data_IF_918782401391
#
_entry.id   IF_918782401391
#
_cell.length_a   1.000
_cell.length_b   1.000
_cell.length_c   1.000
_cell.angle_alpha   90.00
_cell.angle_beta   90.00
_cell.angle_gamma   90.00
#
_symmetry.space_group_name_H-M   'P 1'
#
loop_
_entity.id
_entity.type
_entity.pdbx_description
1 polymer ?
#
# COMPACT_ATOMS: atom_id res chain seq x y z
N UNK A 1 -18.87 2.02 0.84
CA UNK A 1 -17.22 1.80 1.14
C UNK A 1 -17.62 2.80 -0.18
N UNK A 2 -18.11 2.80 -1.48
CA UNK A 2 -18.08 3.23 -2.24
C UNK A 2 -17.61 4.80 -2.54
N UNK A 3 -18.03 5.35 -1.83
CA UNK A 3 -18.45 6.95 -1.39
C UNK A 3 -16.84 7.27 -0.55
N UNK A 4 -15.98 6.28 -0.06
CA UNK A 4 -14.89 6.80 0.71
C UNK A 4 -13.74 6.58 -0.04
N UNK A 5 -13.95 5.11 -1.26
CA UNK A 5 -12.80 5.12 -2.01
C UNK A 5 -13.15 6.22 -3.13
N UNK A 6 -14.04 6.82 -3.67
CA UNK A 6 -14.32 7.98 -4.30
C UNK A 6 -13.87 9.03 -3.97
N UNK A 7 -13.91 9.69 -2.48
CA UNK A 7 -13.54 10.80 -2.11
C UNK A 7 -11.89 10.66 -2.00
N UNK A 8 -11.42 9.59 -1.14
CA UNK A 8 -9.85 9.05 -1.43
C UNK A 8 -9.01 9.59 -2.73
N UNK A 9 -9.91 8.81 -3.72
CA UNK A 9 -9.35 9.33 -5.09
C UNK A 9 -9.49 10.25 -5.94
N UNK A 10 -11.06 10.83 -5.10
CA UNK A 10 -10.48 12.76 -5.68
C UNK A 10 -9.39 13.10 -5.25
N UNK A 11 -9.38 13.11 -3.96
CA UNK A 11 -8.25 13.67 -3.10
C UNK A 11 -6.82 13.90 -3.38
N UNK A 12 -6.40 11.86 -3.52
CA UNK A 12 -5.07 11.88 -4.38
C UNK A 12 -5.22 12.31 -5.20
N UNK A 13 -6.04 12.50 -6.46
CA UNK A 13 -6.06 13.44 -7.85
C UNK A 13 -5.94 14.67 -7.89
N UNK A 14 -6.32 15.37 -6.84
CA UNK A 14 -6.74 16.57 -7.12
C UNK A 14 -5.18 16.99 -6.34
N UNK A 15 -4.71 16.65 -4.70
CA UNK A 15 -3.46 16.59 -4.67
C UNK A 15 -2.08 16.33 -5.58
N UNK A 16 -2.36 15.50 -6.51
CA UNK A 16 -1.36 15.04 -7.28
C UNK A 16 -1.07 16.25 -8.67
N UNK A 17 -2.18 16.71 -8.91
CA UNK A 17 -2.44 17.65 -9.55
C UNK A 17 -2.10 18.85 -9.32
N UNK A 18 -2.26 19.14 -7.93
CA UNK A 18 -1.65 20.55 -7.50
C UNK A 18 -0.59 21.36 -8.10
N UNK A 19 0.59 20.89 -8.29
CA UNK A 19 1.32 21.80 -8.78
C UNK A 19 1.20 22.64 -10.33
N UNK A 20 0.46 21.82 -11.09
CA UNK A 20 -0.35 22.26 -12.31
C UNK A 20 -1.36 23.10 -11.93
N UNK A 21 -1.96 22.89 -11.28
CA UNK A 21 -3.31 23.48 -11.11
C UNK A 21 -2.84 24.59 -9.89
N UNK A 22 -2.16 24.97 -9.39
CA UNK A 22 -1.33 25.93 -8.60
C UNK A 22 -0.80 27.33 -9.67
N UNK A 23 0.13 26.73 -11.11
CA UNK A 23 0.59 27.35 -11.93
C UNK A 23 -0.66 28.75 -12.70
N UNK A 24 -1.81 28.19 -12.46
CA UNK A 24 -3.27 28.95 -12.89
C UNK A 24 -2.91 30.77 -11.97
N UNK A 25 -2.58 30.84 -10.96
CA UNK A 25 -2.40 32.27 -10.23
C UNK A 25 -1.10 32.35 -9.31
N UNK A 26 0.12 31.17 -9.69
CA UNK A 26 1.19 31.19 -8.39
C UNK A 26 2.25 31.08 -9.65
N UNK A 27 3.25 31.99 -9.58
CA UNK A 27 4.28 32.02 -10.86
C UNK A 27 5.69 30.89 -10.14
N UNK A 28 5.16 30.18 -8.92
CA UNK A 28 5.91 29.19 -8.26
C UNK A 28 5.40 27.90 -7.86
N UNK A 29 4.89 26.82 -8.64
CA UNK A 29 3.96 26.11 -8.39
C UNK A 29 4.58 25.57 -7.02
N UNK A 30 3.62 25.42 -6.30
CA UNK A 30 3.87 24.16 -4.82
C UNK A 30 3.08 22.98 -4.95
N UNK A 31 4.08 21.84 -4.76
CA UNK A 31 3.59 20.12 -4.63
C UNK A 31 3.20 20.41 -3.14
N UNK A 32 2.63 19.54 -2.94
CA UNK A 32 1.81 18.78 -1.71
C UNK A 32 2.68 18.03 -0.88
N UNK A 33 2.83 18.21 0.22
CA UNK A 33 3.86 17.61 1.04
C UNK A 33 3.83 15.77 1.50
N UNK A 34 4.14 15.09 2.28
CA UNK A 34 4.19 14.13 2.74
C UNK A 34 2.93 13.95 3.69
N UNK A 35 3.34 15.03 4.54
CA UNK A 35 2.14 15.61 5.46
C UNK A 35 0.97 16.00 5.31
N UNK A 36 0.72 16.35 4.42
CA UNK A 36 -0.88 16.53 3.83
C UNK A 36 -1.27 15.39 3.59
N UNK A 37 -0.93 14.24 2.54
CA UNK A 37 -1.55 12.70 2.45
C UNK A 37 -1.86 12.04 4.01
N UNK A 38 -0.53 12.32 4.39
CA UNK A 38 -0.90 11.33 5.82
C UNK A 38 -1.84 12.10 6.83
N UNK A 39 -2.04 13.15 6.57
CA UNK A 39 -3.22 13.90 7.27
C UNK A 39 -4.63 13.89 6.89
N UNK A 40 -4.82 13.24 5.69
CA UNK A 40 -6.19 13.39 4.75
C UNK A 40 -6.53 11.49 4.64
N UNK A 41 -5.02 11.01 3.74
CA UNK A 41 -5.46 9.76 3.37
C UNK A 41 -5.43 8.38 4.59
N UNK A 42 -4.80 9.12 5.73
CA UNK A 42 -4.12 7.88 6.65
C UNK A 42 -5.93 7.47 7.34
N UNK A 43 -6.43 8.74 8.06
CA UNK A 43 -8.16 8.60 8.72
C UNK A 43 -8.76 7.90 7.47
N UNK A 44 -8.97 8.29 6.26
CA UNK A 44 -9.91 7.96 4.99
C UNK A 44 -9.90 6.37 5.30
N UNK A 45 -8.20 5.93 5.07
CA UNK A 45 -7.62 4.51 5.00
C UNK A 45 -8.30 4.30 6.36
N UNK A 46 -7.76 4.19 7.34
CA UNK A 46 -8.12 3.69 8.20
C UNK A 46 -9.91 3.33 8.65
N UNK A 47 -10.69 4.20 7.93
CA UNK A 47 -12.09 4.42 8.17
C UNK A 47 -12.61 2.96 7.37
N UNK A 48 -11.92 3.24 5.80
CA UNK A 48 -12.03 1.93 5.03
C UNK A 48 -11.76 0.71 5.51
N UNK A 49 -10.60 0.71 6.11
CA UNK A 49 -10.33 -1.05 6.75
C UNK A 49 -11.52 -1.11 7.82
N UNK A 50 -11.85 -0.55 8.66
CA UNK A 50 -12.69 -0.47 9.47
C UNK A 50 -13.91 -1.15 9.08
N UNK A 51 -14.66 0.14 7.84
CA UNK A 51 -15.54 -0.41 7.19
C UNK A 51 -15.39 -2.03 6.25
N UNK A 52 -14.11 -2.01 6.19
CA UNK A 52 -14.30 -3.81 5.46
C UNK A 52 -13.96 -4.53 6.66
N UNK A 53 -13.90 -4.36 7.74
CA UNK A 53 -14.37 -5.57 8.60
C UNK A 53 -15.71 -5.95 9.22
N UNK A 54 -16.13 -5.23 8.80
CA UNK A 54 -17.63 -4.10 9.90
C UNK A 54 -18.43 -5.58 8.55
N UNK A 55 -18.46 -4.28 7.42
CA UNK A 55 -19.72 -4.62 6.01
C UNK A 55 -19.72 -6.12 5.59
N UNK A 56 -18.80 -6.75 5.44
CA UNK A 56 -19.25 -8.44 5.00
C UNK A 56 -20.57 -8.90 6.19
N UNK A 57 -20.62 -8.77 7.37
CA UNK A 57 -21.51 -9.34 8.32
C UNK A 57 -22.59 -8.26 8.36
N UNK A 58 -23.17 -7.45 8.07
CA UNK A 58 -23.89 -6.56 8.15
C UNK A 58 -25.18 -6.92 6.50
N UNK A 59 -26.82 -7.12 7.00
CA UNK A 59 -27.17 -7.39 5.90
C UNK A 59 -27.74 -5.95 5.17
N UNK A 60 -28.25 -5.84 4.06
CA UNK A 60 -28.84 -5.20 3.21
C UNK A 60 -30.57 -5.04 3.93
N UNK A 61 -31.11 -5.84 4.33
CA UNK A 61 -32.17 -5.67 5.09
C UNK A 61 -32.53 -5.48 6.44
N UNK A 62 -31.48 -4.50 6.82
CA UNK A 62 -30.80 -4.68 8.38
C UNK A 62 -30.21 -5.98 8.67
N UNK A 63 -30.05 -5.66 10.29
CA UNK A 63 -29.21 -7.11 11.46
C UNK A 63 -27.78 -7.36 10.91
N UNK A 64 -27.54 -8.87 11.71
CA UNK A 64 -26.27 -9.21 11.32
C UNK A 64 -26.43 -10.52 10.82
N UNK A 65 -25.77 -10.83 9.86
CA UNK A 65 -25.84 -12.20 9.22
C UNK A 65 -25.59 -13.20 9.50
N UNK A 66 -24.54 -13.32 10.38
CA UNK A 66 -23.58 -13.85 11.14
C UNK A 66 -23.73 -13.42 12.61
N UNK A 67 -23.94 -13.81 13.37
CA UNK A 67 -23.86 -13.00 14.77
C UNK A 67 -22.57 -13.68 15.35
N UNK A 68 -21.91 -14.66 15.05
CA UNK A 68 -20.84 -15.77 15.28
C UNK A 68 -19.88 -15.20 15.30
N UNK A 69 -19.51 -14.89 13.69
CA UNK A 69 -18.36 -14.30 12.93
C UNK A 69 -18.33 -12.61 13.08
N UNK A 70 -19.51 -11.79 13.57
CA UNK A 70 -19.60 -10.35 13.83
C UNK A 70 -19.06 -10.54 15.41
N UNK A 71 -19.22 -10.82 16.47
CA UNK A 71 -18.54 -10.81 17.66
C UNK A 71 -17.14 -11.10 17.34
N UNK A 72 -16.81 -12.16 16.83
CA UNK A 72 -15.84 -13.16 16.97
C UNK A 72 -15.01 -11.82 15.95
N UNK A 73 -15.10 -10.87 15.31
CA UNK A 73 -14.57 -10.12 14.35
C UNK A 73 -14.53 -8.57 14.94
N UNK A 74 -15.30 -8.24 15.91
CA UNK A 74 -15.48 -7.28 16.78
C UNK A 74 -14.60 -7.99 18.38
N UNK A 75 -14.81 -9.07 18.72
CA UNK A 75 -13.12 -9.44 19.67
C UNK A 75 -12.37 -9.14 19.43
N UNK A 76 -11.95 -9.91 18.30
CA UNK A 76 -10.78 -9.95 17.98
C UNK A 76 -10.28 -7.76 17.04
N UNK A 77 -10.60 -7.21 16.58
CA UNK A 77 -10.68 -6.00 16.72
C UNK A 77 -10.14 -5.59 18.36
N UNK A 78 -11.35 -5.45 19.28
CA UNK A 78 -11.00 -4.75 20.69
C UNK A 78 -9.83 -5.50 21.26
N UNK A 79 -9.10 -6.63 20.87
CA UNK A 79 -8.15 -7.35 21.66
C UNK A 79 -6.98 -7.14 20.71
N UNK A 80 -6.57 -7.06 19.73
CA UNK A 80 -6.16 -6.31 18.86
C UNK A 80 -5.05 -4.91 18.99
N UNK A 81 -6.70 -4.59 18.84
CA UNK A 81 -6.62 -2.86 19.27
C UNK A 81 -5.71 -2.68 21.25
N UNK A 82 -6.52 -3.40 21.88
CA UNK A 82 -5.54 -3.30 23.22
C UNK A 82 -4.31 -3.78 23.45
N UNK A 83 -3.76 -4.60 22.72
CA UNK A 83 -2.64 -5.46 22.46
C UNK A 83 -1.37 -4.64 21.95
N UNK A 84 -1.79 -3.83 20.47
CA UNK A 84 -1.12 -3.03 20.38
C UNK A 84 -0.90 -1.41 20.86
N UNK A 85 -2.16 -1.39 21.43
CA UNK A 85 -1.74 -0.11 22.60
C UNK A 85 -1.02 0.12 23.94
N UNK A 86 -0.97 -1.51 24.31
CA UNK A 86 -0.45 -1.62 25.32
C UNK A 86 1.60 -1.64 25.27
N UNK A 87 1.31 -2.38 23.86
CA UNK A 87 2.70 -2.64 23.87
C UNK A 87 3.47 -0.95 23.11
N UNK A 88 2.49 -0.05 23.40
CA UNK A 88 3.23 1.48 23.60
C UNK A 88 3.06 1.71 22.47
N UNK A 89 2.38 1.18 20.94
CA UNK A 89 2.15 1.90 19.62
C UNK A 89 0.39 2.27 19.64
N UNK A 90 0.51 3.98 19.91
CA UNK A 90 -0.59 4.82 20.57
C UNK A 90 -1.29 5.82 19.29
N UNK A 91 -0.30 5.41 18.11
CA UNK A 91 -0.98 6.39 16.85
C UNK A 91 -2.69 5.85 16.51
N UNK A 92 -3.27 7.13 16.62
CA UNK A 92 -4.83 6.59 16.89
C UNK A 92 -5.18 5.86 15.06
N UNK A 93 -4.71 6.40 14.15
CA UNK A 93 -5.05 5.80 12.65
C UNK A 93 -3.96 4.82 12.62
N UNK A 94 -2.97 4.35 13.25
CA UNK A 94 -2.15 3.42 13.20
C UNK A 94 -3.07 2.22 13.79
N UNK A 95 -3.28 2.81 15.11
CA UNK A 95 -4.07 1.60 16.05
C UNK A 95 -5.80 1.25 15.29
N UNK A 96 -6.49 2.16 14.64
CA UNK A 96 -7.55 1.58 14.19
C UNK A 96 -6.93 0.93 12.97
N UNK A 97 -6.07 1.16 11.59
CA UNK A 97 -5.66 0.42 10.50
C UNK A 97 -5.70 -1.07 10.59
N UNK A 98 -4.36 -0.89 11.93
CA UNK A 98 -4.08 -2.49 12.29
C UNK A 98 -4.77 -3.43 13.38
N UNK A 99 -5.95 -2.79 13.93
CA UNK A 99 -6.82 -3.61 14.96
C UNK A 99 -7.90 -4.19 13.95
N UNK A 100 -8.19 -2.70 12.19
CA UNK A 100 -9.21 -3.24 11.45
C UNK A 100 -8.23 -4.36 10.98
N UNK A 101 -7.04 -4.43 10.65
CA UNK A 101 -6.56 -5.52 9.63
C UNK A 101 -6.48 -6.71 10.20
N UNK A 102 -6.28 -6.85 11.47
CA UNK A 102 -6.33 -8.04 12.26
C UNK A 102 -7.37 -8.54 12.45
N UNK A 103 -8.83 -7.87 12.50
CA UNK A 103 -10.47 -8.39 12.59
C UNK A 103 -10.95 -8.66 11.08
N UNK A 104 -10.03 -8.17 10.42
CA UNK A 104 -10.24 -8.49 8.87
C UNK A 104 -9.80 -9.77 8.30
N UNK A 105 -8.71 -10.32 8.64
CA UNK A 105 -8.20 -11.58 8.75
C UNK A 105 -8.55 -12.52 9.94
N UNK A 106 -9.15 -12.03 10.55
CA UNK A 106 -10.21 -13.16 11.64
C UNK A 106 -11.31 -13.65 10.48
N UNK A 107 -12.29 -11.87 9.94
CA UNK A 107 -13.26 -12.58 9.10
C UNK A 107 -12.96 -13.02 7.66
N UNK A 108 -11.94 -13.15 7.12
CA UNK A 108 -11.35 -14.29 6.16
C UNK A 108 -11.59 -15.49 6.65
N UNK A 109 -11.26 -15.46 7.66
CA UNK A 109 -11.03 -17.30 8.39
C UNK A 109 -12.69 -17.86 8.38
N UNK A 110 -13.34 -16.84 8.59
CA UNK A 110 -14.91 -17.72 8.52
C UNK A 110 -15.61 -17.53 7.35
N UNK A 111 -15.09 -16.57 6.14
CA UNK A 111 -15.34 -16.49 5.47
C UNK A 111 -14.88 -17.76 4.40
N UNK A 112 -13.85 -18.44 4.33
CA UNK A 112 -13.18 -19.55 4.09
C UNK A 112 -13.44 -20.37 4.52
N UNK A 113 -14.16 -20.55 5.68
CA UNK A 113 -14.98 -21.30 6.24
C UNK A 113 -15.97 -21.95 5.32
N UNK A 114 -16.78 -20.92 5.30
CA UNK A 114 -18.06 -20.88 5.02
C UNK A 114 -18.54 -21.59 3.57
N UNK A 115 -19.14 -22.58 3.20
CA UNK A 115 -18.73 -23.66 1.95
C UNK A 115 -19.80 -22.80 0.51
N UNK A 116 -21.12 -22.01 1.08
CA UNK A 116 -21.66 -21.22 0.21
C UNK A 116 -20.76 -20.06 -0.39
N UNK A 117 -19.58 -19.40 0.63
CA UNK A 117 -18.81 -18.67 0.18
C UNK A 117 -17.73 -19.38 -1.00
N UNK A 118 -17.23 -19.94 -0.53
CA UNK A 118 -16.41 -20.51 -1.57
C UNK A 118 -16.93 -20.99 -2.82
N UNK A 119 -17.90 -21.38 -2.73
CA UNK A 119 -18.67 -21.92 -3.92
C UNK A 119 -19.22 -20.31 -4.95
N UNK A 120 -19.30 -19.54 -4.94
CA UNK A 120 -19.01 -18.41 -5.29
C UNK A 120 -18.11 -18.30 -6.48
N UNK A 121 -18.55 -18.45 -7.67
CA UNK A 121 -17.35 -17.52 -8.79
C UNK A 121 -16.64 -16.17 -8.41
N UNK A 122 -15.33 -16.52 -8.13
CA UNK A 122 -14.70 -15.09 -8.13
C UNK A 122 -14.31 -15.22 -6.40
N UNK A 123 -14.67 -15.83 -5.53
CA UNK A 123 -15.05 -15.19 -4.08
C UNK A 123 -13.33 -15.75 -3.66
N UNK A 124 -12.48 -16.58 -3.95
CA UNK A 124 -11.40 -16.12 -4.04
C UNK A 124 -10.06 -15.35 -3.81
N UNK A 125 -10.58 -14.75 -5.18
CA UNK A 125 -9.84 -13.27 -6.04
C UNK A 125 -10.27 -12.24 -4.73
N UNK A 126 -11.55 -12.00 -4.61
CA UNK A 126 -12.38 -11.16 -3.87
C UNK A 126 -11.27 -11.38 -2.52
N UNK A 127 -11.53 -12.88 -1.65
CA UNK A 127 -10.67 -12.84 -0.75
C UNK A 127 -9.29 -12.70 -0.04
N UNK A 128 -8.73 -12.95 -1.33
CA UNK A 128 -6.85 -12.71 -1.74
C UNK A 128 -6.62 -11.06 -1.69
N UNK A 129 -7.78 -9.92 -2.51
CA UNK A 129 -7.77 -8.78 -2.32
C UNK A 129 -7.85 -8.12 -0.89
N UNK A 130 -9.08 -8.33 -0.43
CA UNK A 130 -8.82 -8.24 0.73
C UNK A 130 -7.61 -8.77 2.25
N UNK A 131 -7.06 -9.65 1.84
CA UNK A 131 -6.45 -10.47 2.61
C UNK A 131 -4.93 -9.52 1.89
N UNK A 132 -4.79 -9.15 1.39
CA UNK A 132 -3.74 -7.92 0.70
C UNK A 132 -4.37 -7.04 0.80
N UNK A 133 -5.39 -5.81 0.86
CA UNK A 133 -5.38 -4.77 1.41
C UNK A 133 -4.96 -4.74 3.15
N UNK A 134 -5.35 -5.87 3.76
CA UNK A 134 -5.12 -5.92 5.42
C UNK A 134 -3.92 -5.80 5.85
N UNK A 135 -2.92 -6.99 4.81
CA UNK A 135 -1.34 -7.26 5.27
C UNK A 135 -0.65 -5.46 4.73
N UNK A 136 -1.31 -5.28 3.49
CA UNK A 136 -0.97 -3.60 3.39
C UNK A 136 -0.87 -2.90 4.66
N UNK A 137 -2.43 -2.92 4.64
CA UNK A 137 -2.89 -1.50 5.82
C UNK A 137 -1.65 -1.83 7.08
N UNK A 138 -1.64 -2.66 8.04
CA UNK A 138 -0.53 -3.64 8.53
C UNK A 138 1.01 -2.77 8.56
N UNK A 139 1.11 -2.94 7.58
CA UNK A 139 2.89 -2.26 6.71
C UNK A 139 2.65 -1.23 6.92
N UNK A 140 1.38 0.01 6.35
CA UNK A 140 1.59 1.21 6.47
C UNK A 140 1.02 2.00 7.99
N UNK A 141 0.35 1.11 8.55
CA UNK A 141 0.52 1.40 9.99
C UNK A 141 1.51 1.12 10.90
N UNK A 142 2.70 0.34 10.68
CA UNK A 142 3.61 0.56 11.65
C UNK A 142 5.10 1.27 10.92
N UNK A 143 5.07 0.87 9.52
CA UNK A 143 6.62 1.55 8.73
C UNK A 143 6.15 3.37 8.92
N UNK A 144 5.22 3.54 8.50
CA UNK A 144 5.20 5.23 8.16
C UNK A 144 5.20 5.86 10.05
N UNK A 145 4.65 6.01 10.73
CA UNK A 145 4.68 6.15 12.15
C UNK A 145 5.92 6.37 13.23
N UNK A 146 6.24 4.64 13.34
CA UNK A 146 6.66 4.49 13.59
C UNK A 146 8.64 4.00 13.44
N UNK A 147 8.56 4.87 12.40
CA UNK A 147 10.15 4.91 11.27
C UNK A 147 10.81 5.54 12.30
N UNK A 148 12.00 4.92 12.68
CA UNK A 148 13.11 5.58 13.36
C UNK A 148 14.17 6.08 12.45
N UNK A 149 14.34 7.42 12.03
CA UNK A 149 15.63 7.72 10.83
C UNK A 149 16.72 8.64 11.80
N UNK A 150 17.84 8.75 11.45
CA UNK A 150 18.70 9.84 12.06
C UNK A 150 20.21 9.47 10.89
N UNK A 151 20.33 10.64 10.78
CA UNK A 151 21.76 10.86 10.14
C UNK A 151 23.13 10.61 11.06
N UNK A 152 23.96 9.73 10.40
CA UNK A 152 24.90 9.49 11.56
C UNK A 152 26.14 9.61 10.94
N UNK A 153 27.32 10.41 11.79
CA UNK A 153 28.40 10.48 11.33
C UNK A 153 29.43 9.57 11.62
N UNK A 154 30.35 9.21 10.69
CA UNK A 154 31.29 8.02 11.14
C UNK A 154 32.53 8.82 10.26
N UNK A 155 33.79 7.87 11.48
CA UNK A 155 34.67 7.87 10.85
C UNK A 155 35.13 6.21 10.55
N UNK A 156 36.28 5.65 9.77
CA UNK A 156 36.07 4.60 9.33
C UNK A 156 36.62 3.79 10.69
N UNK A 157 36.31 2.73 11.05
CA UNK A 157 35.99 1.74 12.10
C UNK A 157 35.12 1.95 13.35
N UNK A 158 34.28 3.11 13.06
CA UNK A 158 33.38 3.67 14.81
C UNK A 158 32.50 3.04 14.47
N UNK A 159 31.47 2.33 15.53
CA UNK A 159 30.29 2.04 15.78
C UNK A 159 29.41 2.99 16.14
N UNK A 160 28.46 3.25 16.17
CA UNK A 160 27.05 4.00 16.23
C UNK A 160 25.86 3.16 16.47
N UNK A 161 24.97 3.49 17.27
CA UNK A 161 23.59 2.87 17.49
C UNK A 161 22.51 3.72 17.34
N UNK A 162 21.28 2.97 16.54
CA UNK A 162 20.35 3.12 16.59
C UNK A 162 19.23 2.40 16.57
N UNK A 163 18.22 2.68 16.99
CA UNK A 163 17.05 1.77 17.48
C UNK A 163 17.33 0.09 18.14
N UNK A 164 18.99 0.02 18.88
CA UNK A 164 19.15 -1.13 19.42
C UNK A 164 20.12 -1.89 18.21
N UNK A 165 19.71 -1.74 16.92
CA UNK A 165 20.94 -2.62 15.99
C UNK A 165 22.31 -1.31 15.76
N UNK A 166 23.83 -1.90 15.94
CA UNK A 166 24.73 -1.52 15.50
C UNK A 166 25.27 -1.22 14.53
N UNK A 167 25.51 -0.48 14.10
CA UNK A 167 26.32 0.10 12.63
C UNK A 167 28.06 0.77 12.70
N UNK A 168 28.47 -0.30 11.82
CA UNK A 168 30.06 -0.23 12.07
C UNK A 168 30.33 0.69 10.61
N UNK A 169 31.19 1.48 10.15
CA UNK A 169 31.87 2.10 8.53
C UNK A 169 32.96 0.96 9.12
N UNK A 170 33.27 -0.05 7.87
CA UNK A 170 34.03 -0.50 7.68
C UNK A 170 35.34 0.67 6.47
N UNK A 171 34.71 0.62 5.73
CA UNK A 171 35.58 1.30 4.73
C UNK A 171 34.56 2.30 3.75
N UNK A 172 35.16 3.29 3.10
CA UNK A 172 34.83 3.99 1.88
C UNK A 172 35.76 3.84 0.99
N UNK A 173 34.65 3.48 -0.35
CA UNK A 173 34.55 2.83 -1.42
C UNK A 173 35.06 3.68 -2.53
N UNK A 174 35.76 4.20 -3.63
CA UNK A 174 35.73 5.08 -4.80
C UNK A 174 35.75 4.55 -5.53
N UNK A 175 35.30 4.45 -6.71
CA UNK A 175 35.76 3.76 -8.48
C UNK A 175 35.03 4.16 -9.20
N UNK A 176 34.86 3.70 -10.08
CA UNK A 176 34.54 4.20 -11.59
C UNK A 176 33.86 2.94 -11.91
N UNK A 177 32.31 3.11 -13.17
CA UNK A 177 32.02 1.94 -13.41
C UNK A 177 31.44 2.54 -14.93
N UNK A 178 30.79 1.68 -15.84
CA UNK A 178 30.46 2.39 -17.10
C UNK A 178 29.19 3.46 -17.23
N UNK A 179 29.66 4.66 -17.44
CA UNK A 179 28.34 5.66 -17.40
C UNK A 179 28.52 6.71 -16.33
N UNK A 180 29.22 5.85 -14.97
CA UNK A 180 29.25 6.64 -13.27
C UNK A 180 29.99 6.69 -12.90
N UNK A 181 30.72 7.47 -12.13
CA UNK A 181 31.70 7.54 -10.86
C UNK A 181 30.76 7.16 -9.61
N UNK A 182 31.48 6.62 -8.18
CA UNK A 182 30.86 6.11 -7.57
C UNK A 182 31.30 6.14 -5.83
N UNK A 183 30.64 6.76 -4.87
CA UNK A 183 31.13 6.43 -4.09
C UNK A 183 30.73 5.95 -2.85
N UNK A 184 31.15 4.67 -2.08
CA UNK A 184 30.47 4.00 -1.53
C UNK A 184 30.79 3.59 -0.24
N UNK A 185 29.95 4.16 1.17
CA UNK A 185 29.86 3.39 2.44
C UNK A 185 29.75 1.84 2.97
N UNK A 186 30.82 1.48 3.23
CA UNK A 186 30.38 -0.23 4.07
C UNK A 186 30.04 -0.09 5.05
N UNK A 187 28.79 -0.66 5.52
CA UNK A 187 28.37 -0.19 6.51
C UNK A 187 27.29 -1.81 7.69
N UNK A 188 28.63 -2.40 8.29
CA UNK A 188 28.66 -3.42 9.14
C UNK A 188 27.22 -3.09 9.93
N UNK A 189 26.30 -3.73 9.94
CA UNK A 189 25.30 -4.06 10.79
C UNK A 189 24.57 -5.28 11.38
N UNK A 190 24.46 -4.94 13.01
CA UNK A 190 24.63 -5.77 13.88
C UNK A 190 23.09 -5.28 14.71
N UNK A 191 22.81 -6.84 15.24
CA UNK A 191 21.44 -6.75 15.91
C UNK A 191 22.02 -6.48 17.07
N UNK A 192 20.81 -6.49 18.19
CA UNK A 192 21.06 -5.96 20.02
C UNK A 192 21.85 -7.59 20.79
N UNK A 193 21.66 -8.62 20.23
CA UNK A 193 22.52 -9.48 20.55
C UNK A 193 23.77 -9.44 19.97
N UNK A 194 24.51 -8.94 19.13
CA UNK A 194 25.65 -8.84 18.50
C UNK A 194 25.79 -9.84 17.04
N UNK A 195 24.90 -10.47 16.69
CA UNK A 195 24.50 -11.29 15.56
C UNK A 195 24.86 -10.36 14.48
N UNK A 196 25.73 -10.38 13.33
CA UNK A 196 25.57 -9.67 12.05
C UNK A 196 24.42 -10.11 11.45
N UNK A 197 23.57 -8.92 10.82
CA UNK A 197 22.71 -9.22 9.79
C UNK A 197 23.29 -9.35 8.24
N UNK A 198 24.38 -8.38 8.24
CA UNK A 198 25.35 -8.12 6.80
C UNK A 198 25.47 -6.91 6.47
N UNK A 199 25.59 -7.01 5.64
CA UNK A 199 26.93 -5.04 5.50
C UNK A 199 26.55 -4.90 4.51
N UNK A 200 25.64 -3.26 4.09
CA UNK A 200 24.86 -2.32 3.33
C UNK A 200 26.41 -1.94 2.78
N UNK A 201 26.01 -1.54 1.44
CA UNK A 201 26.71 -0.75 0.90
C UNK A 201 26.36 0.70 -0.27
N UNK A 202 25.30 1.50 0.66
CA UNK A 202 24.79 2.80 -0.08
C UNK A 202 25.81 3.32 -0.58
N UNK A 203 25.60 3.87 -2.01
CA UNK A 203 26.59 4.67 -3.05
C UNK A 203 25.67 5.71 -3.40
N UNK A 204 26.62 6.89 -3.05
CA UNK A 204 26.72 8.46 -4.11
C UNK A 204 27.54 8.15 -5.70
N UNK A 205 26.16 8.06 -6.81
CA UNK A 205 26.42 7.92 -8.32
C UNK A 205 26.57 9.64 -9.04
N UNK A 206 27.78 9.59 -9.49
CA UNK A 206 27.75 10.67 -10.35
C UNK A 206 27.58 10.29 -12.07
N UNK A 207 26.23 10.40 -12.33
CA UNK A 207 26.39 10.11 -13.74
C UNK A 207 26.88 10.85 -14.80
N UNK A 208 27.96 10.30 -15.93
CA UNK A 208 28.41 11.30 -17.20
C UNK A 208 27.02 12.10 -17.80
N UNK A 209 26.24 11.24 -18.01
CA UNK A 209 25.22 12.13 -19.10
C UNK A 209 24.59 13.09 -18.39
N UNK A 210 24.69 13.60 -16.75
CA UNK A 210 23.58 14.53 -16.43
C UNK A 210 24.47 15.36 -15.27
N UNK A 211 25.55 15.18 -15.99
CA UNK A 211 26.76 16.42 -15.34
C UNK A 211 27.26 16.02 -13.95
N UNK A 212 26.92 17.58 -13.48
CA UNK A 212 26.92 17.30 -11.95
C UNK A 212 26.12 16.54 -10.85
N UNK A 213 24.66 16.46 -11.45
CA UNK A 213 23.81 15.80 -10.17
C UNK A 213 24.10 14.11 -9.83
N UNK A 214 24.13 14.43 -8.45
CA UNK A 214 24.54 13.21 -7.43
C UNK A 214 23.31 12.41 -7.80
N UNK A 215 23.25 11.17 -7.51
CA UNK A 215 22.42 10.17 -7.34
C UNK A 215 22.97 9.34 -5.90
N UNK A 216 21.78 9.37 -5.32
CA UNK A 216 22.08 8.61 -4.16
C UNK A 216 20.72 7.11 -4.22
N UNK A 217 22.22 6.17 -4.20
CA UNK A 217 21.74 4.82 -4.21
C UNK A 217 21.30 4.33 -2.85
N UNK A 218 20.56 3.88 -2.19
CA UNK A 218 20.06 3.19 -1.15
C UNK A 218 20.33 1.51 -0.97
N UNK A 219 20.78 1.60 0.17
CA UNK A 219 21.01 -0.68 0.26
C UNK A 219 19.96 -0.82 1.72
N UNK A 220 19.73 -2.29 1.46
CA UNK A 220 18.76 -2.26 2.64
C UNK A 220 18.92 -4.07 2.85
N UNK A 221 19.11 -4.25 4.03
CA UNK A 221 18.62 -5.30 4.64
C UNK A 221 17.07 -5.85 4.77
N UNK A 222 16.64 -6.45 4.17
CA UNK A 222 15.03 -6.94 4.15
C UNK A 222 14.76 -7.69 5.43
N UNK A 223 13.92 -7.33 5.94
CA UNK A 223 13.26 -8.41 6.95
C UNK A 223 12.01 -8.36 7.21
N UNK A 224 10.87 -9.18 7.70
CA UNK A 224 9.48 -9.20 7.70
C UNK A 224 9.21 -8.74 9.33
N UNK A 225 9.89 -8.24 9.80
CA UNK A 225 10.16 -7.50 11.35
C UNK A 225 10.60 -6.20 10.99
N UNK A 226 11.84 -5.75 11.38
CA UNK A 226 12.51 -4.36 11.09
C UNK A 226 13.27 -4.27 9.74
N UNK A 227 12.64 -3.72 8.99
CA UNK A 227 13.95 -3.37 7.78
C UNK A 227 14.72 -2.16 7.60
N UNK A 228 15.84 -2.29 7.67
CA UNK A 228 16.82 -1.53 7.80
C UNK A 228 17.46 -0.66 6.55
N UNK A 229 17.52 0.37 6.18
CA UNK A 229 18.21 0.82 4.89
C UNK A 229 19.38 2.07 5.26
N UNK A 230 20.01 2.14 4.42
CA UNK A 230 20.80 2.93 4.61
C UNK A 230 21.41 3.95 3.43
N UNK A 231 21.43 5.23 3.60
CA UNK A 231 21.83 6.26 2.57
C UNK A 231 22.72 7.34 2.64
N UNK A 232 23.74 6.71 1.96
CA UNK A 232 24.99 7.87 1.98
C UNK A 232 24.70 9.22 1.74
N UNK A 233 24.53 10.51 2.74
CA UNK A 233 24.66 11.59 1.96
C UNK A 233 26.14 12.75 1.45
N UNK A 234 27.02 12.01 2.08
CA UNK A 234 28.13 12.72 1.83
C UNK A 234 29.24 12.69 2.99
N UNK A 235 29.74 13.47 2.88
CA UNK A 235 31.29 14.09 3.97
C UNK A 235 30.57 15.26 4.54
N UNK A 236 30.84 15.03 5.89
CA UNK A 236 30.89 17.00 6.44
C UNK A 236 31.92 17.27 6.38
N UNK A 237 32.29 18.49 7.49
CA UNK A 237 33.19 19.58 7.05
C UNK A 237 34.23 19.12 7.99
N UNK A 238 33.86 18.46 8.38
CA UNK A 238 35.17 17.85 9.47
C UNK A 238 35.36 16.14 8.74
N UNK A 239 35.19 16.25 7.45
CA UNK A 239 35.74 14.70 6.49
C UNK A 239 34.68 13.79 7.24
N UNK A 240 33.69 13.84 8.03
CA UNK A 240 33.51 12.40 8.60
C UNK A 240 32.18 12.20 7.15
N UNK A 241 31.96 10.62 7.56
CA UNK A 241 30.84 10.03 6.56
C UNK A 241 29.61 10.24 7.01
N UNK A 242 29.24 10.70 6.04
CA UNK A 242 27.26 10.80 6.74
C UNK A 242 26.46 9.81 6.11
N UNK A 243 26.11 9.13 6.98
CA UNK A 243 24.91 7.80 6.41
C UNK A 243 23.56 8.07 7.25
N UNK A 244 22.75 8.55 6.11
CA UNK A 244 21.60 7.82 6.84
C UNK A 244 21.29 6.33 6.96
N UNK A 245 20.60 6.32 8.47
CA UNK A 245 20.36 5.50 8.53
C UNK A 245 18.62 5.30 9.20
N UNK A 246 17.81 4.51 8.70
CA UNK A 246 15.96 4.46 8.72
C UNK A 246 15.95 2.71 9.26
N UNK A 247 15.52 2.79 10.33
CA UNK A 247 14.53 1.30 10.86
C UNK A 247 13.12 1.31 10.31
N UNK A 248 13.06 0.72 9.76
CA UNK A 248 11.23 0.78 8.85
C UNK A 248 10.47 -0.61 9.30
N UNK A 249 9.51 -0.61 10.65
CA UNK A 249 9.21 -1.98 11.07
C UNK A 249 7.44 -2.12 9.83
N UNK A 250 8.09 -3.44 9.57
CA UNK A 250 6.37 -4.32 9.06
C UNK A 250 6.69 -3.63 7.78
N UNK A 251 7.53 -2.70 6.83
CA UNK A 251 7.71 -2.35 5.66
C UNK A 251 7.16 -3.29 4.55
N UNK A 252 8.06 -4.74 4.50
CA UNK A 252 7.60 -5.80 3.99
C UNK A 252 6.21 -6.26 3.43
N UNK A 253 5.40 -6.24 4.37
CA UNK A 253 3.84 -6.46 4.15
C UNK A 253 3.15 -5.61 3.65
N UNK A 254 3.57 -4.33 2.88
CA UNK A 254 3.24 -3.62 2.24
C UNK A 254 3.28 -4.14 0.82
N UNK A 255 4.67 -4.44 0.55
CA UNK A 255 4.82 -5.13 -0.65
C UNK A 255 4.21 -6.86 -0.93
N UNK A 256 4.43 -7.48 0.26
CA UNK A 256 3.58 -8.75 0.38
C UNK A 256 2.26 -8.38 -0.15
N UNK A 257 1.29 -7.93 0.59
CA UNK A 257 -0.22 -7.59 0.62
C UNK A 257 -0.28 -6.79 -0.46
N UNK A 258 0.60 -5.95 -1.44
CA UNK A 258 0.52 -5.16 -2.67
C UNK A 258 0.28 -6.26 -3.71
N UNK A 259 1.23 -7.19 -3.84
CA UNK A 259 1.42 -8.37 -4.40
C UNK A 259 0.22 -9.64 -4.47
N UNK A 260 -0.58 -9.89 -3.14
CA UNK A 260 -1.31 -11.10 -3.27
C UNK A 260 -2.42 -9.95 -3.35
N UNK A 261 -2.52 -8.53 -3.57
CA UNK A 261 -3.76 -7.80 -3.94
C UNK A 261 -3.74 -8.26 -5.31
N UNK A 262 -2.98 -7.64 -6.08
CA UNK A 262 -2.88 -7.93 -7.51
C UNK A 262 -2.65 -9.12 -8.34
N UNK A 263 -2.51 -10.19 -7.75
CA UNK A 263 -1.78 -11.21 -8.09
C UNK A 263 -3.05 -12.48 -8.20
N UNK A 264 -3.63 -12.30 -6.53
CA UNK A 264 -4.96 -13.61 -6.38
C UNK A 264 -6.28 -12.91 -7.10
N UNK A 265 -6.67 -12.29 -7.34
CA UNK A 265 -7.90 -11.60 -8.31
C UNK A 265 -7.81 -12.05 -9.50
N UNK A 266 -6.41 -11.98 -10.14
CA UNK A 266 -6.19 -13.11 -11.80
C UNK A 266 -6.51 -13.86 -11.77
N UNK A 267 -6.19 -15.04 -10.90
CA UNK A 267 -6.10 -16.40 -10.81
C UNK A 267 -7.73 -16.78 -10.77
N UNK A 268 -8.61 -15.66 -10.11
CA UNK A 268 -10.22 -15.70 -10.50
C UNK A 268 -10.81 -15.78 -11.61
N UNK A 269 -9.97 -15.14 -12.17
CA UNK A 269 -10.57 -14.52 -13.83
C UNK A 269 -10.25 -15.93 -14.70
N UNK A 270 -9.40 -16.97 -14.72
CA UNK A 270 -9.27 -18.09 -15.25
C UNK A 270 -10.54 -19.21 -14.75
N UNK A 271 -11.20 -19.22 -13.89
CA UNK A 271 -12.35 -20.23 -13.89
C UNK A 271 -14.07 -19.38 -14.28
N UNK A 272 -14.21 -18.60 -14.85
CA UNK A 272 -15.39 -18.24 -15.55
C UNK A 272 -15.68 -19.55 -16.55
N UNK A 273 -16.39 -20.41 -16.55
CA UNK A 273 -16.96 -21.68 -17.38
C UNK A 273 -17.41 -20.72 -18.56
N UNK A 274 -17.35 -21.25 -19.57
CA UNK A 274 -18.25 -20.81 -21.41
C UNK A 274 -19.82 -21.04 -21.15
N UNK A 275 -20.50 -21.38 -20.39
CA UNK A 275 -21.35 -21.06 -19.93
C UNK A 275 -21.80 -19.82 -19.15
N UNK A 276 -21.40 -19.03 -18.61
CA UNK A 276 -21.54 -17.92 -18.32
C UNK A 276 -21.22 -16.76 -18.98
N UNK A 277 -20.51 -17.26 -19.70
CA UNK A 277 -20.19 -15.93 -21.44
C UNK A 277 -21.14 -16.02 -22.21
N UNK A 278 -21.78 -17.59 -22.51
CA UNK A 278 -23.19 -17.46 -23.31
C UNK A 278 -24.54 -17.07 -22.93
N UNK A 279 -24.43 -17.05 -21.26
CA UNK A 279 -25.40 -16.85 -21.07
C UNK A 279 -25.88 -14.89 -20.98
N UNK A 280 -24.59 -14.60 -20.74
CA UNK A 280 -24.35 -13.22 -20.82
C UNK A 280 -24.44 -12.52 -22.03
N UNK A 281 -23.89 -13.50 -23.27
CA UNK A 281 -24.31 -13.05 -24.58
C UNK A 281 -25.53 -13.03 -24.81
N UNK A 282 -26.40 -13.91 -24.16
CA UNK A 282 -27.93 -14.16 -24.70
C UNK A 282 -28.54 -13.22 -23.91
N UNK A 283 -28.52 -12.67 -23.10
CA UNK A 283 -29.21 -11.58 -22.30
C UNK A 283 -28.88 -10.43 -22.75
N UNK A 284 -27.47 -10.31 -23.66
CA UNK A 284 -27.43 -8.92 -24.40
C UNK A 284 -27.69 -8.88 -25.35
N UNK A 285 -27.79 -9.79 -26.46
CA UNK A 285 -29.18 -9.56 -26.91
C UNK A 285 -30.48 -9.85 -27.48
N UNK A 286 -30.98 -9.84 -26.36
CA UNK A 286 -32.59 -9.94 -25.90
C UNK A 286 -32.95 -8.35 -25.60
N UNK A 287 -31.32 -8.06 -25.18
CA UNK A 287 -31.74 -6.50 -24.80
C UNK A 287 -31.76 -5.39 -26.31
N UNK A 288 -31.17 -6.15 -26.87
CA UNK A 288 -31.18 -4.99 -28.62
C UNK A 288 -31.99 -5.42 -29.04
N UNK A 289 -32.98 -6.75 -29.00
CA UNK A 289 -33.95 -6.95 -29.20
C UNK A 289 -35.31 -6.25 -29.31
N UNK A 290 -35.53 -6.04 -27.91
CA UNK A 290 -36.31 -4.96 -26.91
C UNK A 290 -36.45 -3.50 -27.62
N UNK A 291 -35.57 -3.02 -28.23
CA UNK A 291 -34.80 -1.58 -28.66
C UNK A 291 -35.58 -1.36 -30.14
N UNK A 292 -36.13 -2.32 -31.32
CA UNK A 292 -36.35 -2.18 -32.34
C UNK A 292 -37.46 -1.80 -31.75
N UNK A 293 -37.93 -0.36 -32.10
CA UNK A 293 -39.34 0.48 -32.51
C UNK A 293 -39.70 -0.29 -34.12
N UNK A 294 -41.25 -0.92 -33.94
CA UNK A 294 -41.90 -1.54 -34.91
C UNK A 294 -42.27 -0.21 -36.18
N UNK A 295 -41.65 -0.69 -37.28
CA UNK A 295 -41.94 0.20 -38.09
C UNK A 295 -43.62 0.27 -38.37
N UNK A 296 -44.00 1.52 -38.11
CA UNK A 296 -45.62 1.86 -38.53
C UNK A 296 -45.86 2.16 -39.69
N UNK A 297 -46.66 1.05 -40.59
CA UNK A 297 -47.35 1.06 -42.13
C UNK A 297 -48.55 1.85 -42.38
N UNK A 298 -48.19 2.91 -41.55
CA UNK A 298 -49.49 3.92 -41.97
C UNK A 298 -49.36 5.15 -42.23
N UNK A 299 -48.54 5.46 -43.73
CA UNK A 299 -48.94 6.53 -44.31
C UNK A 299 -48.84 6.20 -46.10
N UNK A 300 -50.04 6.13 -46.59
CA UNK A 300 -50.49 5.91 -47.92
C UNK A 300 -51.47 7.00 -48.11
N UNK A 301 -50.68 7.85 -48.90
CA UNK A 301 -52.23 8.74 -49.05
C UNK A 301 -53.12 8.39 -50.21
N UNK A 302 -53.84 9.41 -49.86
CA UNK A 302 -55.23 9.82 -50.22
C UNK A 302 -55.64 11.34 -50.70
N UNK A 303 -54.57 11.79 -51.63
CA UNK A 303 -55.10 12.71 -52.28
C UNK A 303 -55.87 12.39 -54.04
N UNK A 304 -57.44 12.52 -53.47
CA UNK A 304 -57.80 12.56 -54.21
C UNK A 304 -58.90 13.99 -54.18
N UNK A 305 -59.23 14.68 -55.99
CA UNK A 305 -59.50 15.42 -56.42
C UNK A 305 -60.78 15.98 -56.09
N UNK A 306 -61.54 17.00 -55.63
CA UNK A 306 -62.45 18.04 -56.34
C UNK A 306 -62.63 19.20 -55.98
#
# INVERSE_FOLDING_TARGET
MAWVLLALAGIILVATMWPVISKLWSAAPRGLDANFYNRVCLPLGALLMLMMAACPWLGWGGGVRNKKAFFAVVATFAVSGAAIWLMGYRQPTALLGAASSVAILTGIVFQLADRSVRRQPNSLGALGAHLGMALMAIGIAFSGPYKIERDIHFTVGQTQTLAGYKATLLELEEGRRPGYEYIAAKVRITDKDGKELGVVAPERRLYEKFGSMQFSEVDVIPSLGDELYASLLGLDEDSHVVVKLSVEPLVNWLWIGGTIMCLVPLLGLRRRKPADAAEAAELADGLDEDDAVPDDPGSDGKHGAA
#
